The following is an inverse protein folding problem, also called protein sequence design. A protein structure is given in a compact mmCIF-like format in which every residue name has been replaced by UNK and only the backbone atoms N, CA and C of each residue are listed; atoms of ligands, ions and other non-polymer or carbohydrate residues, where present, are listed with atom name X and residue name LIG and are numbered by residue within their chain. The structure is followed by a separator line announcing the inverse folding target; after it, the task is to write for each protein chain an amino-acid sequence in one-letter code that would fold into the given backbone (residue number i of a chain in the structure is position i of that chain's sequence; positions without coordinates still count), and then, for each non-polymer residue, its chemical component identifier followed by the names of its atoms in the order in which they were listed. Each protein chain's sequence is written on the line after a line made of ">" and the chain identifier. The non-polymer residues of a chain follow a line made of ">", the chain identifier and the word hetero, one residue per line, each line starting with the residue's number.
data_IF_670897706759
#
_entry.id   IF_670897706759
#
_cell.length_a   1.000
_cell.length_b   1.000
_cell.length_c   1.000
_cell.angle_alpha   90.00
_cell.angle_beta   90.00
_cell.angle_gamma   90.00
#
_symmetry.space_group_name_H-M   'P 1'
#
loop_
_entity.id
_entity.type
_entity.pdbx_description
1 polymer ?
#
# COMPACT_ATOMS: atom_id res chain seq x y z
N UNK A 1 -4.24 -72.31 -14.51
CA UNK A 1 -4.31 -71.46 -13.74
C UNK A 1 -3.52 -69.82 -14.55
N UNK A 2 -4.58 -69.29 -14.85
CA UNK A 2 -4.04 -67.80 -15.64
C UNK A 2 -3.46 -67.14 -14.45
N UNK A 3 -2.60 -66.42 -14.97
CA UNK A 3 -1.41 -65.78 -13.99
C UNK A 3 -2.41 -63.76 -14.76
N UNK A 4 -2.86 -63.46 -13.56
CA UNK A 4 -3.42 -61.76 -13.75
C UNK A 4 -1.92 -61.13 -13.31
N UNK A 5 -1.24 -60.68 -14.52
CA UNK A 5 0.12 -59.54 -14.40
C UNK A 5 -0.94 -58.33 -13.96
N UNK A 6 -0.65 -57.83 -12.54
CA UNK A 6 -0.84 -56.69 -12.18
C UNK A 6 -0.35 -55.70 -12.48
N UNK A 7 -0.49 -54.82 -14.06
CA UNK A 7 0.07 -53.59 -14.54
C UNK A 7 -0.04 -52.32 -13.26
N UNK A 8 1.20 -52.28 -12.41
CA UNK A 8 0.95 -51.02 -11.63
C UNK A 8 0.91 -49.59 -12.78
N UNK A 9 -0.01 -48.82 -13.09
CA UNK A 9 -0.03 -47.91 -13.14
C UNK A 9 0.36 -46.60 -12.37
N UNK A 10 1.56 -46.18 -12.93
CA UNK A 10 2.56 -45.14 -12.21
C UNK A 10 2.03 -43.76 -12.47
N UNK A 11 1.27 -43.76 -11.49
CA UNK A 11 0.34 -42.47 -11.85
C UNK A 11 2.15 -40.86 -12.09
N UNK A 12 3.05 -40.90 -13.05
CA UNK A 12 3.54 -39.55 -12.92
C UNK A 12 2.96 -38.65 -12.19
N UNK A 13 3.10 -38.20 -10.82
CA UNK A 13 2.97 -37.14 -10.72
C UNK A 13 4.05 -36.48 -11.36
N UNK A 14 3.76 -35.64 -12.34
CA UNK A 14 4.23 -34.50 -12.69
C UNK A 14 4.79 -33.36 -11.44
N UNK A 15 6.57 -33.26 -10.83
CA UNK A 15 6.50 -32.43 -10.22
C UNK A 15 7.05 -31.22 -10.83
N UNK A 16 6.13 -30.65 -10.77
CA UNK A 16 6.17 -28.92 -11.19
C UNK A 16 7.17 -28.32 -10.18
N UNK A 17 8.68 -28.33 -10.97
CA UNK A 17 9.49 -27.53 -10.46
C UNK A 17 9.48 -26.71 -10.19
N UNK A 18 9.31 -25.77 -9.30
CA UNK A 18 9.02 -24.73 -8.33
C UNK A 18 10.11 -23.68 -8.62
N UNK A 19 10.78 -24.00 -9.19
CA UNK A 19 12.43 -23.84 -9.80
C UNK A 19 12.61 -22.23 -10.63
N UNK A 20 11.30 -21.68 -10.43
CA UNK A 20 11.30 -20.07 -11.55
C UNK A 20 10.64 -18.82 -10.98
N UNK A 21 9.97 -19.01 -9.60
CA UNK A 21 9.73 -18.18 -8.61
C UNK A 21 10.74 -16.82 -9.21
N UNK A 22 10.38 -16.01 -9.93
CA UNK A 22 11.39 -14.48 -9.52
C UNK A 22 11.10 -14.26 -8.64
N UNK A 23 12.72 -14.31 -7.69
CA UNK A 23 12.50 -13.49 -6.34
C UNK A 23 11.56 -12.48 -6.10
N UNK A 24 10.68 -11.83 -6.07
CA UNK A 24 10.02 -10.97 -5.33
C UNK A 24 10.12 -10.48 -4.69
N UNK A 25 10.44 -8.74 -4.74
CA UNK A 25 10.99 -8.26 -3.41
C UNK A 25 10.96 -8.22 -2.57
N UNK A 26 11.91 -8.76 -1.65
CA UNK A 26 11.05 -9.32 -0.36
C UNK A 26 10.64 -7.92 0.02
N UNK A 27 9.92 -7.92 1.75
CA UNK A 27 9.40 -7.24 2.45
C UNK A 27 10.77 -6.40 3.49
N UNK A 28 11.73 -5.75 3.17
CA UNK A 28 12.75 -5.69 3.59
C UNK A 28 13.00 -5.34 5.51
N UNK A 29 14.23 -4.97 5.55
CA UNK A 29 14.23 -4.98 6.97
C UNK A 29 13.50 -4.06 7.62
N UNK A 30 12.79 -4.10 8.27
CA UNK A 30 11.66 -3.07 9.58
C UNK A 30 12.68 -1.62 9.36
N UNK A 31 13.97 -1.82 9.51
CA UNK A 31 14.98 -0.06 9.44
C UNK A 31 14.62 0.41 8.07
N UNK A 32 14.29 0.14 7.24
CA UNK A 32 14.22 0.59 5.64
C UNK A 32 13.20 1.92 5.56
N UNK A 33 12.22 1.45 7.04
CA UNK A 33 11.23 2.71 7.10
C UNK A 33 11.41 3.36 8.22
N UNK A 34 12.26 3.72 9.23
CA UNK A 34 12.34 4.24 9.85
C UNK A 34 13.47 5.43 9.55
N UNK A 35 13.03 6.39 9.98
CA UNK A 35 13.60 8.02 9.36
C UNK A 35 13.53 9.01 10.51
N UNK A 36 14.87 9.37 10.62
CA UNK A 36 15.18 10.43 11.66
C UNK A 36 14.96 11.55 11.39
N UNK A 37 14.52 12.28 9.72
CA UNK A 37 14.04 13.52 9.49
C UNK A 37 13.16 13.18 8.31
N UNK A 38 12.60 14.63 7.97
CA UNK A 38 11.37 14.79 6.94
C UNK A 38 11.94 14.59 5.70
N UNK A 39 13.32 13.58 5.02
CA UNK A 39 13.36 13.09 3.52
C UNK A 39 12.37 12.49 2.98
N UNK A 40 12.36 12.72 1.77
CA UNK A 40 11.36 12.02 0.83
C UNK A 40 11.16 10.07 1.47
N UNK A 41 10.23 9.83 2.56
CA UNK A 41 10.34 8.90 2.59
C UNK A 41 8.99 8.16 1.97
N UNK A 42 8.80 8.49 1.65
CA UNK A 42 7.60 7.87 -0.33
C UNK A 42 8.87 7.36 -1.48
N UNK A 43 10.33 8.23 -0.97
CA UNK A 43 11.18 6.89 -2.43
C UNK A 43 11.23 5.69 -1.60
N UNK A 44 11.36 5.35 -0.23
CA UNK A 44 11.61 4.00 -0.15
C UNK A 44 11.06 2.97 -0.30
N UNK A 45 9.55 3.67 -0.72
CA UNK A 45 8.60 2.49 -1.32
C UNK A 45 9.17 2.41 -2.94
N UNK A 46 9.45 0.47 -2.93
CA UNK A 46 10.37 -0.05 -4.33
C UNK A 46 9.35 0.36 -5.55
N UNK A 47 8.01 0.95 -5.58
CA UNK A 47 7.52 1.29 -7.24
C UNK A 47 7.19 2.81 -6.12
N UNK A 48 7.77 3.05 -5.97
CA UNK A 48 8.13 5.00 -6.51
C UNK A 48 9.58 5.37 -6.85
N UNK A 49 9.70 6.52 -7.57
CA UNK A 49 11.08 6.71 -8.34
C UNK A 49 10.80 8.32 -9.13
N UNK A 50 11.83 8.72 -8.81
CA UNK A 50 12.22 9.88 -9.76
C UNK A 50 12.42 9.73 -11.15
N UNK A 51 11.46 9.95 -12.25
CA UNK A 51 11.73 9.86 -13.65
C UNK A 51 11.80 11.52 -13.90
N UNK A 52 12.74 11.37 -15.68
CA UNK A 52 12.87 12.74 -16.07
C UNK A 52 11.93 13.45 -16.62
N UNK A 53 11.53 14.49 -16.32
CA UNK A 53 10.57 15.26 -16.74
C UNK A 53 9.54 15.88 -16.13
N UNK A 54 9.29 15.58 -14.59
CA UNK A 54 8.68 15.67 -13.53
C UNK A 54 9.31 16.38 -12.14
N UNK A 55 8.65 17.44 -11.74
CA UNK A 55 8.92 17.65 -10.55
C UNK A 55 8.75 16.85 -9.50
N UNK A 56 7.77 16.11 -9.54
CA UNK A 56 7.62 15.06 -8.14
C UNK A 56 7.86 13.92 -8.86
N UNK A 57 7.95 12.82 -7.57
CA UNK A 57 7.99 11.32 -8.13
C UNK A 57 6.93 11.19 -9.04
N UNK A 58 7.35 9.35 -9.35
CA UNK A 58 6.42 9.11 -10.14
C UNK A 58 5.65 7.83 -8.77
N UNK A 59 4.87 7.90 -8.59
CA UNK A 59 4.48 7.10 -7.36
C UNK A 59 3.93 6.22 -7.21
N UNK A 60 3.82 5.35 -9.16
CA UNK A 60 3.62 4.00 -9.37
C UNK A 60 4.67 3.57 -10.81
N UNK A 61 5.61 3.16 -10.71
CA UNK A 61 6.84 2.66 -11.29
C UNK A 61 7.14 1.18 -10.47
N UNK A 62 6.26 0.07 -10.69
CA UNK A 62 6.54 -1.36 -10.53
C UNK A 62 7.13 -2.05 -11.36
N UNK A 63 7.81 -3.21 -10.98
CA UNK A 63 8.19 -3.99 -11.50
C UNK A 63 7.48 -4.65 -12.48
N UNK A 64 8.03 -5.46 -14.04
CA UNK A 64 7.38 -5.97 -14.81
C UNK A 64 7.15 -7.42 -14.46
N UNK A 65 5.74 -7.37 -14.36
CA UNK A 65 5.42 -9.11 -13.42
C UNK A 65 5.38 -9.67 -14.94
N UNK A 66 5.88 -11.21 -14.96
CA UNK A 66 5.81 -12.02 -15.87
C UNK A 66 4.64 -12.85 -16.54
N UNK A 67 3.89 -13.07 -15.26
CA UNK A 67 2.52 -13.51 -15.69
C UNK A 67 1.76 -12.94 -14.26
N UNK A 68 0.23 -13.64 -14.67
CA UNK A 68 -0.77 -12.79 -13.88
C UNK A 68 -0.90 -13.16 -12.08
N UNK A 69 0.04 -14.50 -11.91
CA UNK A 69 -0.02 -14.83 -10.78
C UNK A 69 1.39 -13.82 -10.00
N UNK A 70 2.47 -13.77 -10.58
CA UNK A 70 3.36 -12.86 -10.22
C UNK A 70 2.82 -11.46 -10.02
N UNK A 71 2.28 -10.75 -10.99
CA UNK A 71 1.27 -9.48 -10.65
C UNK A 71 0.14 -9.36 -9.44
N UNK A 72 -0.11 -10.19 -9.18
CA UNK A 72 -1.01 -10.80 -7.99
C UNK A 72 -0.32 -10.29 -6.88
N UNK A 73 1.15 -11.42 -6.79
CA UNK A 73 1.65 -11.52 -5.74
C UNK A 73 2.78 -10.03 -5.24
N UNK A 74 3.12 -9.10 -6.23
CA UNK A 74 3.83 -7.74 -6.69
C UNK A 74 2.77 -6.78 -5.66
N UNK A 75 1.71 -7.07 -6.30
CA UNK A 75 0.49 -6.09 -5.86
C UNK A 75 0.43 -6.12 -4.49
N UNK A 76 0.18 -7.22 -3.64
CA UNK A 76 -0.08 -7.73 -1.97
C UNK A 76 1.72 -7.38 -1.49
N UNK A 77 2.69 -7.58 -2.01
CA UNK A 77 3.80 -6.89 -1.43
C UNK A 77 4.32 -5.41 -1.62
N UNK A 78 3.45 -4.52 -2.53
CA UNK A 78 3.46 -3.24 -2.36
C UNK A 78 2.96 -2.76 -1.60
N UNK A 79 1.48 -3.24 -1.14
CA UNK A 79 0.46 -2.59 -0.43
C UNK A 79 0.81 -2.97 1.31
N UNK A 80 1.46 -4.36 1.23
CA UNK A 80 2.51 -4.15 2.40
C UNK A 80 3.82 -3.53 2.71
N UNK A 81 4.41 -3.45 1.40
CA UNK A 81 5.02 -2.01 1.66
C UNK A 81 4.72 -1.06 2.65
N UNK A 82 3.64 -0.32 1.61
CA UNK A 82 3.25 0.84 2.26
C UNK A 82 2.13 0.84 3.65
N UNK A 83 1.49 -0.47 3.83
CA UNK A 83 1.12 -0.59 5.05
C UNK A 83 2.33 -0.43 6.23
N UNK A 84 3.65 -0.94 6.09
CA UNK A 84 4.66 -0.68 7.14
C UNK A 84 5.34 0.58 7.43
N UNK A 85 5.34 1.12 5.65
CA UNK A 85 5.70 2.49 5.84
C UNK A 85 4.76 3.48 6.95
N UNK A 86 3.79 3.31 6.94
CA UNK A 86 2.66 3.99 7.75
C UNK A 86 2.53 3.62 9.12
N UNK A 87 2.48 2.02 9.14
CA UNK A 87 2.78 1.81 10.74
C UNK A 87 3.87 2.23 11.38
N UNK A 88 5.05 2.59 10.81
CA UNK A 88 6.52 3.00 11.22
C UNK A 88 6.34 4.91 11.27
N UNK A 89 5.33 5.69 10.57
CA UNK A 89 5.33 6.27 10.58
C UNK A 89 3.99 7.31 10.68
N UNK A 90 3.78 7.29 11.80
CA UNK A 90 1.91 7.61 11.97
C UNK A 90 1.56 9.34 11.05
N UNK A 91 2.55 9.94 11.35
CA UNK A 91 2.35 11.23 10.92
C UNK A 91 2.28 11.43 9.75
N UNK A 92 2.60 10.44 8.59
CA UNK A 92 2.85 10.86 7.22
C UNK A 92 1.03 10.10 6.59
N UNK A 93 0.45 9.44 7.45
CA UNK A 93 -0.93 8.95 7.54
C UNK A 93 -1.65 10.10 7.53
N UNK A 94 -2.81 9.77 6.57
CA UNK A 94 -3.71 11.26 5.89
C UNK A 94 -2.95 12.64 4.73
N UNK A 95 -1.56 12.29 4.55
CA UNK A 95 -1.36 13.20 3.59
C UNK A 95 -1.43 12.63 2.20
N UNK A 96 -2.18 11.96 1.50
CA UNK A 96 -2.31 11.55 0.47
C UNK A 96 -1.69 10.83 -0.05
N UNK A 97 -1.16 10.06 0.10
CA UNK A 97 -0.08 9.40 -0.44
C UNK A 97 -0.52 8.10 -1.26
N UNK A 98 -1.72 7.45 -0.59
CA UNK A 98 -2.12 6.70 -1.54
C UNK A 98 -3.26 6.95 -2.69
N UNK A 99 -3.51 7.87 -2.42
CA UNK A 99 -4.49 8.80 -3.63
C UNK A 99 -3.26 9.31 -4.72
N UNK A 100 -1.79 9.87 -4.39
CA UNK A 100 -0.75 10.10 -5.10
C UNK A 100 -0.61 8.73 -6.48
N UNK A 101 -0.68 7.44 -5.33
CA UNK A 101 -0.46 6.14 -5.65
C UNK A 101 -1.16 5.95 -6.67
N UNK A 102 -2.26 5.58 -6.29
CA UNK A 102 -3.62 5.64 -7.18
C UNK A 102 -3.25 6.20 -8.16
N UNK A 103 -3.29 7.72 -8.28
CA UNK A 103 -3.28 8.51 -9.73
C UNK A 103 -2.03 8.80 -10.82
N UNK A 104 -1.40 7.65 -10.08
CA UNK A 104 -0.55 7.66 -11.37
C UNK A 104 -0.08 5.76 -12.00
N UNK A 105 -1.47 5.55 -11.41
CA UNK A 105 -1.77 3.98 -11.96
C UNK A 105 -2.22 4.03 -12.98
N UNK A 106 -2.28 3.05 -14.30
CA UNK A 106 -3.23 3.17 -15.15
C UNK A 106 -4.05 1.94 -14.92
N UNK A 107 -5.40 2.13 -15.00
CA UNK A 107 -6.31 1.45 -15.21
C UNK A 107 -7.23 0.70 -16.22
N UNK A 108 -6.76 1.61 -17.30
CA UNK A 108 -7.12 0.82 -18.37
C UNK A 108 -6.44 -0.13 -19.44
N UNK A 109 -4.85 -0.32 -18.55
CA UNK A 109 -4.17 -1.04 -18.85
C UNK A 109 -4.36 -2.65 -19.27
N UNK A 110 -4.55 -3.56 -20.15
CA UNK A 110 -4.80 -4.84 -20.59
C UNK A 110 -3.74 -5.69 -19.97
N UNK A 111 -2.71 -5.61 -19.69
CA UNK A 111 -1.18 -6.31 -19.00
C UNK A 111 -1.79 -6.90 -17.84
N UNK A 112 -1.15 -7.40 -17.34
CA UNK A 112 -1.10 -8.25 -15.92
C UNK A 112 -0.75 -6.74 -14.99
N UNK A 113 -0.29 -5.92 -15.15
CA UNK A 113 -0.54 -4.59 -14.60
C UNK A 113 -1.64 -4.26 -13.81
N UNK A 114 -2.93 -4.43 -14.57
CA UNK A 114 -4.15 -4.58 -14.38
C UNK A 114 -4.77 -5.38 -13.01
N UNK A 115 -4.24 -6.30 -12.54
CA UNK A 115 -4.02 -7.59 -11.68
C UNK A 115 -3.16 -7.38 -10.54
N UNK A 116 -2.02 -6.34 -10.72
CA UNK A 116 -1.43 -6.06 -9.86
C UNK A 116 -1.97 -4.81 -9.05
N UNK A 117 -2.43 -3.80 -9.79
CA UNK A 117 -3.07 -2.86 -9.03
C UNK A 117 -3.88 -3.24 -8.61
N UNK A 118 -4.93 -4.06 -9.02
CA UNK A 118 -6.29 -4.54 -8.15
C UNK A 118 -5.55 -5.39 -7.11
N UNK A 119 -4.94 -6.50 -7.33
CA UNK A 119 -4.04 -7.16 -5.68
C UNK A 119 -3.31 -5.85 -4.65
N UNK A 120 -2.73 -5.15 -4.84
CA UNK A 120 -2.09 -4.32 -4.09
C UNK A 120 -3.48 -3.37 -3.64
N UNK A 121 -4.67 -2.88 -4.04
CA UNK A 121 -6.07 -2.69 -3.39
C UNK A 121 -6.61 -3.95 -1.99
N UNK A 122 -7.06 -4.68 -2.69
CA UNK A 122 -7.20 -6.10 -2.30
C UNK A 122 -6.97 -6.04 -1.06
N UNK A 123 -5.67 -5.98 -1.28
CA UNK A 123 -4.52 -6.60 0.18
C UNK A 123 -4.79 -5.07 0.54
N UNK A 124 -4.85 -3.96 0.49
CA UNK A 124 -4.85 -2.59 1.63
C UNK A 124 -6.31 -3.15 2.29
N UNK A 125 -7.76 -3.69 1.26
CA UNK A 125 -9.16 -3.98 1.93
C UNK A 125 -8.86 -4.69 3.27
N UNK A 126 -8.21 -5.55 2.92
CA UNK A 126 -7.92 -6.47 4.27
C UNK A 126 -7.16 -6.04 5.81
N UNK A 127 -5.94 -5.04 5.02
CA UNK A 127 -5.42 -4.82 5.92
C UNK A 127 -6.32 -3.36 6.86
N UNK A 128 -7.11 -2.70 5.98
CA UNK A 128 -8.05 -2.17 6.78
C UNK A 128 -9.25 -2.15 7.32
N UNK A 129 -9.48 -3.75 7.27
CA UNK A 129 -10.45 -4.89 7.92
C UNK A 129 -10.20 -4.83 9.38
N UNK A 130 -9.01 -5.56 9.21
CA UNK A 130 -8.31 -5.55 10.53
C UNK A 130 -8.15 -4.55 11.01
N UNK A 131 -7.36 -3.14 10.97
CA UNK A 131 -7.93 -2.22 11.55
C UNK A 131 -8.59 -1.71 12.27
N UNK A 132 -10.27 -1.53 11.12
CA UNK A 132 -11.18 -1.14 11.19
C UNK A 132 -11.88 -1.96 13.08
N UNK A 133 -11.54 -3.35 13.33
CA UNK A 133 -11.87 -4.01 14.35
C UNK A 133 -11.80 -3.51 15.42
N UNK A 134 -10.33 -2.98 15.39
CA UNK A 134 -9.62 -2.33 16.57
C UNK A 134 -10.18 -1.07 16.81
N UNK A 135 -10.91 -0.64 16.43
CA UNK A 135 -11.31 1.15 16.76
C UNK A 135 -13.00 1.19 16.80
N UNK A 136 -13.52 1.76 17.84
CA UNK A 136 -14.72 2.25 17.66
C UNK A 136 -15.18 3.15 17.01
N UNK A 137 -15.92 3.05 15.51
CA UNK A 137 -15.92 3.94 14.55
C UNK A 137 -16.77 5.00 14.24
N UNK A 138 -17.74 4.62 15.37
CA UNK A 138 -18.53 6.24 15.35
C UNK A 138 -18.09 7.08 16.32
N UNK A 139 -17.34 6.63 17.52
CA UNK A 139 -16.88 7.25 18.45
C UNK A 139 -15.55 8.70 17.62
N UNK A 140 -14.84 7.54 17.23
CA UNK A 140 -13.98 8.29 16.67
C UNK A 140 -14.01 9.08 15.34
N UNK A 141 -15.04 8.87 14.89
CA UNK A 141 -15.46 10.02 13.54
C UNK A 141 -15.99 10.93 14.13
N UNK A 142 -16.98 11.16 15.29
CA UNK A 142 -17.17 11.91 16.42
C UNK A 142 -15.80 12.75 16.69
N UNK A 143 -14.66 12.44 17.14
CA UNK A 143 -13.97 12.91 17.87
C UNK A 143 -12.98 13.47 16.78
N UNK A 144 -12.81 13.20 15.59
CA UNK A 144 -12.11 13.58 14.88
C UNK A 144 -13.04 14.79 13.99
N UNK A 145 -14.07 15.17 14.20
CA UNK A 145 -15.00 15.80 13.75
C UNK A 145 -14.81 17.26 14.75
N UNK A 146 -15.05 17.03 15.74
CA UNK A 146 -15.14 18.01 17.09
C UNK A 146 -13.56 19.02 17.10
N UNK A 147 -12.90 17.89 16.53
CA UNK A 147 -11.54 18.27 16.89
C UNK A 147 -11.28 19.57 15.49
N UNK A 148 -11.68 19.24 14.44
CA UNK A 148 -11.39 20.00 13.38
C UNK A 148 -12.71 21.35 13.43
N UNK A 149 -13.75 21.08 14.17
CA UNK A 149 -14.45 22.16 14.71
C UNK A 149 -13.69 23.25 15.39
N UNK A 150 -13.19 22.73 16.31
CA UNK A 150 -12.44 23.36 17.75
C UNK A 150 -11.23 23.64 16.66
N UNK A 151 -10.69 23.83 15.75
CA UNK A 151 -9.36 24.15 15.10
C UNK A 151 -10.05 25.23 14.08
N UNK A 152 -11.31 25.13 13.80
CA UNK A 152 -12.04 26.07 13.08
C UNK A 152 -12.40 27.46 14.05
N UNK A 153 -12.59 27.13 15.22
CA UNK A 153 -13.14 27.99 16.64
C UNK A 153 -11.59 28.45 16.68
N UNK A 154 -10.28 27.66 16.97
CA UNK A 154 -9.38 28.86 17.25
C UNK A 154 -9.10 29.81 16.48
N UNK A 155 -8.97 29.04 14.82
CA UNK A 155 -8.57 30.38 13.68
C UNK A 155 -9.39 31.49 13.76
N UNK A 156 -10.33 31.57 14.07
CA UNK A 156 -11.73 32.55 13.92
C UNK A 156 -11.41 33.69 15.32
N UNK A 157 -10.85 32.93 16.45
CA UNK A 157 -10.62 34.02 17.27
C UNK A 157 -9.16 34.29 17.39
N UNK A 158 -8.12 33.63 16.47
CA UNK A 158 -6.92 34.33 15.96
C UNK A 158 -7.51 35.19 15.32
N UNK A 159 -8.33 35.50 14.43
CA UNK A 159 -8.47 36.40 13.53
C UNK A 159 -9.32 37.74 13.94
N UNK A 160 -9.66 37.47 15.61
CA UNK A 160 -10.44 38.35 15.91
C UNK A 160 -9.44 39.88 16.34
N UNK A 161 -9.66 40.73 15.82
CA UNK A 161 -8.57 42.05 16.37
C UNK A 161 -9.05 42.36 17.75
N UNK A 162 -8.28 42.33 18.79
CA UNK A 162 -7.89 42.55 20.05
C UNK A 162 -8.76 43.71 20.27
N UNK A 163 -10.40 44.12 20.31
CA UNK A 163 -10.43 45.68 20.47
C UNK A 163 -9.71 46.05 21.63
N UNK A 164 -8.97 47.14 21.10
CA UNK A 164 -8.62 48.11 22.00
C UNK A 164 -9.41 48.92 22.63
N UNK A 165 -10.08 48.61 23.82
CA UNK A 165 -10.77 49.66 24.79
C UNK A 165 -10.28 51.03 25.06
N UNK A 166 -11.03 51.90 24.37
CA UNK A 166 -10.85 53.02 24.17
C UNK A 166 -11.58 53.93 25.48
N UNK A 167 -10.75 54.37 26.68
CA UNK A 167 -11.07 54.95 27.30
C UNK A 167 -11.65 56.01 26.94
#
# INVERSE_FOLDING_TARGET
>A
MQGIELTSSTTETQDIRLDSVSQLPPLGPRSRYRFAGPHAKDLSLPFIRRIAGRTYPHYWQPAEPKNEFEACALGRQYAAHLAQLLKLNRQHSARGLLFRIASDMDFRDRSHRRSMCKSFFNYLEILLNLGAQQVDLAQHVEALQRFHLSLDELETLQRKPRRKKKG
#
